data_IF_210058082204
#
_entry.id   IF_210058082204
#
_cell.length_a   1.000
_cell.length_b   1.000
_cell.length_c   1.000
_cell.angle_alpha   90.00
_cell.angle_beta   90.00
_cell.angle_gamma   90.00
#
_symmetry.space_group_name_H-M   'P 1'
#
loop_
_entity.id
_entity.type
_entity.pdbx_description
1 polymer ?
#
# COMPACT_ATOMS: atom_id res chain seq x y z
N UNK A 1 15.42 34.93 0.95
CA UNK A 1 14.89 33.95 1.42
C UNK A 1 14.41 33.36 0.22
N UNK A 2 14.95 32.28 -0.27
CA UNK A 2 14.72 31.39 -1.57
C UNK A 2 13.03 30.59 -1.56
N UNK A 3 12.15 31.16 -1.67
CA UNK A 3 10.52 30.83 -1.73
C UNK A 3 10.82 29.31 -2.54
N UNK A 4 11.42 28.11 -2.21
CA UNK A 4 11.06 26.74 -2.37
C UNK A 4 9.65 26.11 -3.11
N UNK A 5 9.29 26.89 -3.75
CA UNK A 5 7.96 25.85 -4.19
C UNK A 5 7.97 24.12 -3.81
N UNK A 6 7.27 24.18 -1.97
CA UNK A 6 6.51 23.31 -2.30
C UNK A 6 5.95 22.45 -3.28
N UNK A 7 6.69 21.49 -3.57
CA UNK A 7 5.15 21.19 -4.70
C UNK A 7 4.39 19.83 -4.04
N UNK A 8 3.25 20.92 -3.42
CA UNK A 8 1.89 20.49 -2.69
C UNK A 8 0.94 19.59 -3.88
N UNK A 9 1.48 18.96 -4.53
CA UNK A 9 0.64 17.95 -5.45
C UNK A 9 0.01 17.19 -4.64
N UNK A 10 -1.45 17.09 -4.08
CA UNK A 10 -1.94 16.94 -2.99
C UNK A 10 -2.09 15.27 -3.71
N UNK A 11 -1.61 14.27 -2.40
CA UNK A 11 -1.71 13.01 -2.53
C UNK A 11 -2.74 12.24 -2.46
N UNK A 12 -3.66 11.90 -3.37
CA UNK A 12 -4.87 11.35 -2.78
C UNK A 12 -4.73 9.57 -3.60
N UNK A 13 -5.36 8.81 -2.61
CA UNK A 13 -5.88 7.54 -2.99
C UNK A 13 -6.71 6.71 -1.85
N UNK A 14 -7.30 6.42 -2.21
CA UNK A 14 -8.43 5.26 -0.77
C UNK A 14 -8.34 4.14 -1.62
N UNK A 15 -7.88 3.16 -0.77
CA UNK A 15 -7.89 1.55 -1.04
C UNK A 15 -8.65 0.90 0.24
N UNK A 16 -8.70 -0.58 -0.25
CA UNK A 16 -9.77 -1.19 0.75
C UNK A 16 -9.03 -2.92 0.30
N UNK A 17 -8.48 -2.96 0.99
CA UNK A 17 -7.66 -4.78 -0.20
C UNK A 17 -7.88 -6.22 1.57
N UNK A 18 -8.64 -6.92 1.25
CA UNK A 18 -8.34 -8.18 1.49
C UNK A 18 -7.13 -9.02 1.73
N UNK A 19 -6.47 -9.41 2.83
CA UNK A 19 -5.39 -9.94 2.86
C UNK A 19 -5.98 -11.22 3.25
N UNK A 20 -5.25 -12.42 2.23
CA UNK A 20 -5.90 -13.91 2.35
C UNK A 20 -4.55 -14.71 2.41
N UNK A 21 -4.45 -15.99 2.69
CA UNK A 21 -3.11 -16.40 2.36
C UNK A 21 -3.16 -17.34 1.27
N UNK A 22 -2.00 -17.64 0.58
CA UNK A 22 -1.55 -18.09 -0.74
C UNK A 22 -0.67 -19.40 -1.02
N UNK A 23 -1.11 -20.28 -1.67
CA UNK A 23 -0.16 -21.20 -1.98
C UNK A 23 1.38 -20.96 -1.36
N UNK A 24 1.99 -19.73 -2.05
CA UNK A 24 3.11 -19.35 -2.68
C UNK A 24 3.24 -17.86 -3.36
N UNK A 25 4.20 -17.10 -2.76
CA UNK A 25 4.36 -15.91 -3.52
C UNK A 25 3.37 -14.79 -3.27
N UNK A 26 3.54 -13.64 -3.84
CA UNK A 26 2.67 -12.47 -3.71
C UNK A 26 1.38 -12.90 -5.08
N UNK A 27 0.83 -12.40 -4.95
CA UNK A 27 -0.55 -12.20 -5.71
C UNK A 27 -1.55 -11.03 -5.67
N UNK A 28 -1.82 -10.73 -6.68
CA UNK A 28 -2.64 -9.14 -6.21
C UNK A 28 -4.13 -8.93 -7.55
N UNK A 29 -5.22 -9.08 -6.97
CA UNK A 29 -6.75 -9.35 -8.07
C UNK A 29 -7.29 -8.19 -7.34
N UNK A 30 -8.15 -7.75 -8.17
CA UNK A 30 -9.46 -6.96 -8.50
C UNK A 30 -10.50 -7.45 -8.34
N UNK A 31 -11.35 -7.28 -7.10
CA UNK A 31 -12.60 -7.69 -6.61
C UNK A 31 -13.68 -7.89 -8.21
N UNK A 32 -14.01 -8.87 -8.40
CA UNK A 32 -14.82 -9.12 -9.48
C UNK A 32 -15.97 -7.82 -9.27
N UNK A 33 -16.23 -6.80 -10.25
CA UNK A 33 -17.21 -6.12 -10.23
C UNK A 33 -16.94 -4.77 -9.14
N UNK A 34 -15.74 -4.56 -9.18
CA UNK A 34 -15.22 -3.69 -8.68
C UNK A 34 -15.52 -2.42 -9.62
N UNK A 35 -16.10 -1.55 -9.25
CA UNK A 35 -16.75 0.08 -9.98
C UNK A 35 -15.74 0.89 -9.46
N UNK A 36 -15.14 1.95 -9.86
CA UNK A 36 -14.55 2.94 -9.19
C UNK A 36 -15.09 3.92 -10.39
N UNK A 37 -15.52 5.16 -9.27
CA UNK A 37 -16.16 6.41 -10.46
C UNK A 37 -14.70 7.50 -10.12
N UNK A 38 -14.08 7.01 -11.49
CA UNK A 38 -12.78 8.12 -11.72
C UNK A 38 -13.21 7.77 -13.28
N UNK A 39 -12.75 9.22 -13.74
CA UNK A 39 -12.31 9.73 -15.19
C UNK A 39 -10.45 10.42 -15.02
N UNK A 40 -10.00 9.89 -16.11
CA UNK A 40 -9.53 8.54 -17.45
C UNK A 40 -9.89 7.27 -16.66
N UNK A 41 -10.84 6.07 -17.20
CA UNK A 41 -10.96 5.20 -16.47
C UNK A 41 -9.85 4.01 -16.70
N UNK A 42 -8.62 4.32 -18.04
CA UNK A 42 -7.77 3.74 -18.24
C UNK A 42 -6.42 3.99 -17.64
N UNK A 43 -6.43 4.64 -16.87
CA UNK A 43 -5.62 5.09 -15.47
C UNK A 43 -5.62 4.01 -14.57
N UNK A 44 -6.84 3.64 -14.35
CA UNK A 44 -7.11 2.44 -13.21
C UNK A 44 -6.08 1.59 -12.60
N UNK A 45 -5.82 0.46 -14.18
CA UNK A 45 -5.05 -0.32 -13.87
C UNK A 45 -3.68 0.10 -13.58
N UNK A 46 -3.22 1.15 -14.22
CA UNK A 46 -1.42 1.76 -13.70
C UNK A 46 -1.98 1.84 -12.20
N UNK A 47 -2.89 2.79 -11.65
CA UNK A 47 -2.95 3.17 -10.45
C UNK A 47 -3.03 1.83 -9.42
N UNK A 48 -3.76 0.26 -9.75
CA UNK A 48 -4.05 -0.24 -9.47
C UNK A 48 -2.81 -1.31 -9.20
N UNK A 49 -2.06 -1.25 -10.52
CA UNK A 49 -0.65 -1.79 -10.09
C UNK A 49 0.14 -1.02 -9.06
N UNK A 50 0.58 0.42 -9.17
CA UNK A 50 0.86 0.81 -8.06
C UNK A 50 0.88 0.40 -6.90
N UNK A 51 -0.52 0.28 -6.98
CA UNK A 51 -0.71 -0.16 -5.02
C UNK A 51 -0.28 -1.71 -5.03
N UNK A 52 -0.49 -2.56 -5.94
CA UNK A 52 0.29 -3.82 -5.67
C UNK A 52 1.65 -3.82 -5.35
N UNK A 53 2.34 -2.89 -6.06
CA UNK A 53 3.94 -2.96 -6.10
C UNK A 53 4.41 -2.08 -4.36
N UNK A 54 3.24 -1.00 -4.14
CA UNK A 54 3.74 -0.33 -2.24
C UNK A 54 2.91 -1.49 -1.49
N UNK A 55 2.43 -2.50 -1.73
CA UNK A 55 2.18 -3.36 -1.06
C UNK A 55 2.95 -4.41 -0.99
N UNK A 56 3.57 -5.09 -1.99
CA UNK A 56 4.67 -5.89 -2.02
C UNK A 56 5.69 -5.59 -1.82
N UNK A 57 6.14 -3.99 -1.79
CA UNK A 57 7.26 -3.64 -0.66
C UNK A 57 7.25 -3.54 0.36
N UNK A 58 6.22 -3.41 0.87
CA UNK A 58 5.97 -3.28 2.27
C UNK A 58 6.41 -4.83 2.80
N UNK A 59 5.65 -5.57 2.14
CA UNK A 59 5.60 -7.17 2.86
C UNK A 59 6.69 -7.71 2.52
N UNK A 60 7.46 -7.39 1.01
CA UNK A 60 9.24 -8.03 0.90
C UNK A 60 10.28 -7.22 2.31
N UNK A 61 10.06 -6.17 3.11
CA UNK A 61 10.87 -5.64 3.61
C UNK A 61 11.70 -6.68 4.90
N UNK A 62 12.95 -7.15 4.68
CA UNK A 62 13.55 -8.22 5.84
C UNK A 62 13.06 -7.88 7.13
N UNK A 63 13.07 -6.79 7.58
CA UNK A 63 12.23 -6.35 9.33
C UNK A 63 11.04 -7.89 9.45
N UNK A 64 10.14 -8.04 8.21
CA UNK A 64 9.04 -8.41 9.26
C UNK A 64 9.40 -9.99 8.85
N UNK A 65 10.65 -11.11 7.92
CA UNK A 65 10.97 -11.85 8.51
C UNK A 65 9.59 -13.15 7.81
N UNK A 66 9.29 -12.46 6.82
CA UNK A 66 7.58 -13.44 6.53
C UNK A 66 8.44 -13.99 5.10
N UNK A 67 8.32 -14.97 5.05
CA UNK A 67 7.93 -15.32 3.35
C UNK A 67 6.69 -15.35 2.78
N UNK A 68 6.63 -14.14 1.78
CA UNK A 68 5.30 -13.67 1.69
C UNK A 68 4.61 -15.03 0.53
N UNK A 69 3.69 -15.26 0.90
CA UNK A 69 2.41 -16.19 1.04
C UNK A 69 1.72 -15.61 0.64
N UNK A 70 1.07 -14.28 0.44
CA UNK A 70 -0.10 -13.38 0.31
C UNK A 70 -0.99 -13.00 -0.94
N UNK A 71 -1.97 -13.41 -1.39
CA UNK A 71 -2.98 -13.32 -1.99
C UNK A 71 -3.94 -11.80 -1.33
N UNK A 72 -3.23 -10.99 -1.92
CA UNK A 72 -4.14 -9.32 -1.94
C UNK A 72 -5.45 -9.30 -3.03
N UNK A 73 -6.77 -9.06 -2.64
CA UNK A 73 -7.82 -8.71 -2.89
C UNK A 73 -8.49 -7.41 -3.02
N UNK A 74 -8.42 -6.54 -4.08
CA UNK A 74 -8.49 -4.83 -3.86
C UNK A 74 -9.71 -5.11 -4.46
N UNK A 75 -10.92 -4.18 -2.81
CA UNK A 75 -12.49 -4.80 -2.74
C UNK A 75 -12.88 -2.96 -3.46
N UNK A 76 -12.42 -2.13 -2.98
CA UNK A 76 -12.27 -0.83 -2.91
C UNK A 76 -11.41 0.00 -3.84
N UNK A 77 -11.58 1.13 -4.30
CA UNK A 77 -11.14 2.13 -4.83
C UNK A 77 -11.48 3.40 -5.10
N UNK A 78 -10.77 4.67 -4.31
CA UNK A 78 -11.14 6.00 -4.84
C UNK A 78 -10.11 7.06 -5.57
N UNK A 79 -10.12 7.52 -6.68
CA UNK A 79 -9.32 8.08 -6.62
C UNK A 79 -10.14 9.71 -7.28
N UNK A 80 -9.32 10.70 -7.34
CA UNK A 80 -9.45 12.06 -8.25
C UNK A 80 -8.60 12.71 -8.98
N UNK A 81 -9.14 13.85 -9.94
CA UNK A 81 -8.49 13.91 -10.95
C UNK A 81 -6.84 15.08 -10.86
N UNK A 82 -7.24 15.57 -9.65
CA UNK A 82 -5.97 16.19 -8.98
C UNK A 82 -5.14 16.00 -7.92
N UNK A 83 -5.55 14.65 -6.99
CA UNK A 83 -4.57 14.24 -6.09
C UNK A 83 -3.82 12.97 -6.79
N UNK A 84 -5.00 11.99 -7.82
CA UNK A 84 -4.50 10.56 -7.65
C UNK A 84 -3.31 10.30 -9.38
N UNK A 85 -2.31 10.04 -8.70
CA UNK A 85 -1.71 9.17 -9.75
C UNK A 85 -0.79 7.77 -9.23
N UNK A 86 0.57 7.20 -9.65
CA UNK A 86 1.18 6.46 -9.25
C UNK A 86 1.22 6.06 -7.83
N UNK A 87 2.42 6.86 -7.80
CA UNK A 87 3.02 7.46 -6.26
C UNK A 87 1.60 7.22 -5.18
N UNK A 88 0.80 8.44 -5.18
CA UNK A 88 -0.57 8.08 -4.54
C UNK A 88 -1.07 6.73 -4.11
N UNK A 89 -1.13 5.93 -5.23
CA UNK A 89 -1.96 4.48 -5.06
C UNK A 89 -0.44 3.63 -4.30
N UNK A 90 0.55 3.87 -4.50
CA UNK A 90 1.42 3.26 -4.41
C UNK A 90 2.14 3.06 -2.92
N UNK A 91 1.73 4.78 -2.05
CA UNK A 91 2.02 4.80 -0.97
C UNK A 91 0.33 4.48 -0.39
N UNK A 92 -0.56 4.37 -1.14
CA UNK A 92 -1.96 3.71 -0.01
C UNK A 92 -1.83 1.98 0.12
N UNK A 93 -0.91 1.53 -0.69
CA UNK A 93 -0.93 -0.12 -1.05
C UNK A 93 0.14 -0.48 -0.20
N UNK A 94 1.46 0.44 -0.15
CA UNK A 94 2.45 0.74 1.09
C UNK A 94 1.76 0.30 2.64
N UNK A 95 1.07 1.34 2.70
CA UNK A 95 0.41 1.79 4.25
C UNK A 95 -1.05 0.76 4.26
N UNK A 96 -1.70 0.02 3.39
CA UNK A 96 -2.21 -1.01 3.81
C UNK A 96 -1.93 -2.04 4.05
N UNK A 97 -0.80 -2.49 3.40
CA UNK A 97 0.18 -4.12 4.04
C UNK A 97 0.34 -3.65 5.46
N UNK A 98 1.49 -2.66 5.60
CA UNK A 98 1.84 -1.71 6.86
C UNK A 98 0.78 -2.24 7.95
N UNK A 99 -0.51 -1.27 7.90
CA UNK A 99 -1.56 -1.10 8.46
C UNK A 99 -2.16 -3.41 9.07
N UNK A 100 -2.03 -3.73 8.04
CA UNK A 100 -2.40 -5.35 7.91
C UNK A 100 -1.55 -6.19 8.95
N UNK A 101 0.00 -6.01 8.54
CA UNK A 101 0.88 -5.93 9.61
C UNK A 101 1.22 -5.68 11.20
N UNK A 102 0.75 -4.74 11.26
CA UNK A 102 0.18 -4.09 12.61
C UNK A 102 -0.93 -4.56 13.25
N UNK A 103 -1.72 -4.75 12.27
CA UNK A 103 -3.12 -5.57 13.14
C UNK A 103 -2.75 -7.03 13.53
N UNK A 104 -1.90 -8.01 12.59
CA UNK A 104 -1.36 -8.86 12.78
C UNK A 104 -0.52 -9.21 13.92
N UNK A 105 0.02 -8.55 14.58
CA UNK A 105 1.06 -8.33 15.86
C UNK A 105 2.37 -9.07 15.48
N UNK A 106 2.70 -8.39 13.98
CA UNK A 106 4.08 -8.79 13.67
C UNK A 106 4.83 -7.35 14.11
N UNK A 107 5.49 -7.74 15.75
CA UNK A 107 6.23 -6.80 15.76
C UNK A 107 7.53 -6.18 15.15
N UNK A 108 7.46 -4.57 15.34
CA UNK A 108 8.66 -3.60 14.26
C UNK A 108 10.09 -4.43 15.12
N UNK A 109 11.08 -5.13 14.89
CA UNK A 109 12.01 -4.95 15.01
C UNK A 109 12.94 -3.95 15.31
N UNK A 110 12.97 -2.82 15.49
CA UNK A 110 13.41 -1.42 16.20
C UNK A 110 12.94 -0.85 17.41
N UNK A 111 12.99 -1.61 17.70
CA UNK A 111 12.55 -1.11 19.74
C UNK A 111 13.77 -2.37 20.73
N UNK A 112 14.50 -2.45 19.89
CA UNK A 112 15.34 -3.51 20.95
C UNK A 112 16.56 -2.28 20.84
N UNK A 113 17.15 -1.78 21.71
CA UNK A 113 18.01 -0.86 22.67
C UNK A 113 17.73 0.02 23.68
N UNK A 114 17.45 -0.03 24.02
CA UNK A 114 17.35 1.21 25.42
C UNK A 114 18.01 0.57 26.22
N UNK A 115 19.45 0.51 26.34
CA UNK A 115 20.43 0.37 27.55
C UNK A 115 20.62 1.53 29.00
N UNK A 116 19.69 1.78 29.81
CA UNK A 116 20.29 1.33 30.76
C UNK A 116 18.64 1.79 32.21
N UNK A 117 18.78 0.56 33.14
CA UNK A 117 18.47 0.81 34.16
C UNK A 117 19.29 2.01 35.12
N UNK A 118 19.21 2.90 35.87
CA UNK A 118 20.15 3.52 36.97
C UNK A 118 19.70 2.95 38.39
#
# INVERSE_FOLDING_TARGET
MLHRKQNCAPHFAEIAVDFEPAAEGFTFEVARGLTVAYEPVEDLPRFFAAAAAGIEEQLSLPEHGIVTATRVVLRRARADTFGSHELAFRLAGYLAARKALDSAGVPRRDAEQDPREG
#
